data_IF_400250580789
#
_entry.id   IF_400250580789
#
_cell.length_a   1.000
_cell.length_b   1.000
_cell.length_c   1.000
_cell.angle_alpha   90.00
_cell.angle_beta   90.00
_cell.angle_gamma   90.00
#
_symmetry.space_group_name_H-M   'P 1'
#
loop_
_entity.id
_entity.type
_entity.pdbx_description
1 polymer ?
#
# COMPACT_ATOMS: atom_id res chain seq x y z
N UNK A 1 18.89 -20.65 -25.57
CA UNK A 1 17.74 -21.32 -26.30
C UNK A 1 16.34 -20.07 -25.09
N UNK A 2 16.53 -19.63 -24.56
CA UNK A 2 15.42 -19.19 -23.57
C UNK A 2 14.51 -18.27 -23.58
N UNK A 3 15.31 -17.79 -24.77
CA UNK A 3 14.03 -16.15 -24.97
C UNK A 3 13.16 -15.94 -26.00
N UNK A 4 13.00 -17.33 -26.89
CA UNK A 4 12.10 -17.24 -27.70
C UNK A 4 11.08 -18.02 -26.97
N UNK A 5 11.25 -19.23 -26.45
CA UNK A 5 10.02 -19.53 -25.68
C UNK A 5 9.06 -18.66 -24.76
N UNK A 6 9.81 -17.24 -24.25
CA UNK A 6 8.99 -16.53 -23.33
C UNK A 6 8.73 -15.57 -24.73
N UNK A 7 8.84 -15.28 -25.82
CA UNK A 7 8.18 -14.37 -26.84
C UNK A 7 7.08 -15.41 -27.90
N UNK A 8 7.09 -16.95 -27.65
CA UNK A 8 6.01 -17.42 -28.03
C UNK A 8 5.37 -18.50 -27.53
N UNK A 9 5.44 -18.40 -26.33
CA UNK A 9 4.80 -19.50 -25.47
C UNK A 9 4.82 -18.85 -23.96
N UNK A 10 4.75 -18.01 -23.17
CA UNK A 10 4.61 -17.96 -21.95
C UNK A 10 3.25 -17.69 -22.15
N UNK A 11 2.29 -18.75 -21.40
CA UNK A 11 1.05 -18.91 -21.72
C UNK A 11 0.15 -17.40 -21.20
N UNK A 12 -0.63 -17.20 -21.50
CA UNK A 12 -1.42 -15.91 -21.19
C UNK A 12 -2.63 -16.31 -20.67
N UNK A 13 -2.54 -15.82 -19.16
CA UNK A 13 -3.79 -16.65 -18.62
C UNK A 13 -5.07 -15.81 -19.40
N UNK A 14 -5.84 -16.48 -19.60
CA UNK A 14 -7.24 -16.04 -20.07
C UNK A 14 -7.71 -15.22 -18.57
N UNK A 15 -7.55 -14.08 -19.62
CA UNK A 15 -8.31 -12.47 -17.79
C UNK A 15 -9.49 -11.90 -18.48
N UNK A 16 -10.54 -12.43 -17.63
CA UNK A 16 -11.93 -11.25 -18.00
C UNK A 16 -12.44 -10.29 -17.32
N UNK A 17 -11.89 -9.15 -18.55
CA UNK A 17 -12.55 -7.69 -17.44
C UNK A 17 -13.92 -7.67 -16.75
N UNK A 18 -14.60 -8.32 -17.41
CA UNK A 18 -16.29 -8.19 -16.66
C UNK A 18 -15.99 -9.15 -15.08
N UNK A 19 -15.49 -10.25 -14.97
CA UNK A 19 -15.28 -10.54 -13.54
C UNK A 19 -14.48 -9.63 -12.79
N UNK A 20 -13.21 -9.11 -13.66
CA UNK A 20 -12.49 -7.88 -12.72
C UNK A 20 -13.36 -7.22 -12.52
N UNK A 21 -14.23 -6.52 -13.11
CA UNK A 21 -15.46 -5.08 -12.45
C UNK A 21 -16.57 -5.92 -11.77
N UNK A 22 -16.85 -6.87 -11.73
CA UNK A 22 -17.88 -8.08 -10.47
C UNK A 22 -17.05 -7.90 -9.43
N UNK A 23 -15.45 -8.90 -9.11
CA UNK A 23 -14.82 -8.32 -8.27
C UNK A 23 -14.53 -7.00 -7.38
N UNK A 24 -13.86 -6.38 -8.67
CA UNK A 24 -13.58 -4.95 -7.32
C UNK A 24 -14.87 -3.93 -6.82
N UNK A 25 -16.35 -4.03 -7.45
CA UNK A 25 -17.59 -4.14 -7.33
C UNK A 25 -18.12 -4.77 -5.52
N UNK A 26 -17.78 -5.91 -5.65
CA UNK A 26 -17.97 -6.76 -4.66
C UNK A 26 -16.83 -6.36 -3.74
N UNK A 27 -15.99 -6.24 -3.53
CA UNK A 27 -15.47 -5.94 -3.07
C UNK A 27 -15.40 -4.31 -2.18
N UNK A 28 -15.97 -3.31 -2.94
CA UNK A 28 -15.59 -2.12 -2.48
C UNK A 28 -17.54 -2.54 -1.66
N UNK A 29 -18.34 -2.71 -2.28
CA UNK A 29 -19.75 -2.95 -1.55
C UNK A 29 -19.59 -3.73 -0.41
N UNK A 30 -18.98 -4.68 -0.33
CA UNK A 30 -19.43 -5.53 0.93
C UNK A 30 -18.25 -5.59 2.17
N UNK A 31 -16.95 -4.86 2.06
CA UNK A 31 -16.02 -4.31 3.33
C UNK A 31 -15.85 -2.82 2.87
N UNK A 32 -15.12 -2.67 4.14
CA UNK A 32 -14.71 -1.28 4.43
C UNK A 32 -15.65 -0.74 5.93
N UNK A 33 -15.38 0.33 6.45
CA UNK A 33 -15.91 0.95 7.76
C UNK A 33 -17.06 0.67 7.86
N UNK A 34 -17.52 0.31 6.98
CA UNK A 34 -19.80 0.43 6.96
C UNK A 34 -19.46 -1.66 7.43
N UNK A 35 -18.66 -1.97 7.08
CA UNK A 35 -18.55 -3.91 7.45
C UNK A 35 -18.72 -4.17 9.23
N UNK A 36 -19.50 -5.18 9.53
CA UNK A 36 -19.94 -5.01 10.47
C UNK A 36 -18.23 -6.46 11.33
N UNK A 37 -17.72 -6.73 10.73
CA UNK A 37 -16.33 -7.60 10.60
C UNK A 37 -15.24 -6.87 10.99
N UNK A 38 -14.40 -7.38 11.89
CA UNK A 38 -12.99 -6.74 11.78
C UNK A 38 -12.20 -6.30 11.10
N UNK A 39 -11.50 -5.59 10.73
CA UNK A 39 -10.55 -5.32 9.76
C UNK A 39 -9.90 -6.44 9.20
N UNK A 40 -9.06 -7.13 10.37
CA UNK A 40 -8.49 -8.57 9.51
C UNK A 40 -9.20 -9.81 9.43
N UNK A 41 -10.62 -9.70 10.27
CA UNK A 41 -11.66 -10.93 9.12
C UNK A 41 -12.16 -10.45 7.61
N UNK A 42 -12.35 -8.83 7.21
CA UNK A 42 -12.63 -8.67 6.03
C UNK A 42 -11.20 -8.81 5.65
N UNK A 43 -10.03 -8.58 5.78
CA UNK A 43 -9.15 -8.72 5.05
C UNK A 43 -8.79 -9.91 4.73
N UNK A 44 -8.73 -11.51 5.53
CA UNK A 44 -8.78 -12.49 5.05
C UNK A 44 -10.09 -13.12 3.88
N UNK A 45 -11.36 -12.62 3.92
CA UNK A 45 -12.25 -12.87 3.74
C UNK A 45 -11.98 -11.91 1.97
N UNK A 46 -11.58 -10.65 1.81
CA UNK A 46 -11.34 -10.21 0.39
C UNK A 46 -9.52 -11.27 -0.21
N UNK A 47 -9.24 -11.65 0.53
CA UNK A 47 -8.00 -12.66 -0.24
C UNK A 47 -8.25 -13.84 -0.78
N UNK A 48 -9.47 -14.27 0.22
CA UNK A 48 -10.04 -15.63 -0.56
C UNK A 48 -10.70 -15.51 -1.61
N UNK A 49 -11.64 -14.38 -1.76
CA UNK A 49 -12.28 -13.65 -3.01
C UNK A 49 -11.43 -13.31 -4.09
N UNK A 50 -10.24 -12.70 -3.86
CA UNK A 50 -9.45 -12.73 -4.88
C UNK A 50 -8.53 -13.70 -4.96
N UNK A 51 -8.53 -14.94 -4.93
CA UNK A 51 -7.49 -16.23 -4.94
C UNK A 51 -7.18 -15.83 -6.31
N UNK A 52 -7.59 -15.80 -7.52
CA UNK A 52 -7.31 -16.06 -8.89
C UNK A 52 -6.48 -15.10 -9.63
N UNK A 53 -6.62 -15.42 -10.99
CA UNK A 53 -5.75 -14.42 -11.58
C UNK A 53 -6.44 -13.23 -11.88
N UNK A 54 -7.65 -13.09 -12.59
CA UNK A 54 -8.56 -11.87 -12.41
C UNK A 54 -8.75 -10.85 -11.19
N UNK A 55 -8.64 -11.76 -9.85
CA UNK A 55 -8.40 -11.37 -8.37
C UNK A 55 -7.00 -10.83 -8.46
N UNK A 56 -6.26 -11.41 -8.73
CA UNK A 56 -4.64 -11.03 -8.68
C UNK A 56 -5.03 -9.35 -9.26
N UNK A 57 -5.07 -9.51 -10.78
CA UNK A 57 -4.98 -7.90 -11.13
C UNK A 57 -5.83 -7.20 -10.54
N UNK A 58 -7.16 -7.58 -9.61
CA UNK A 58 -7.88 -6.59 -8.83
C UNK A 58 -6.81 -6.30 -8.10
N UNK A 59 -6.32 -7.00 -7.03
CA UNK A 59 -5.69 -7.00 -5.92
C UNK A 59 -4.18 -5.59 -6.08
N UNK A 60 -4.11 -5.66 -7.45
CA UNK A 60 -2.56 -5.41 -7.98
C UNK A 60 -3.27 -3.98 -8.52
N UNK A 61 -4.87 -3.78 -8.88
CA UNK A 61 -5.15 -2.22 -9.20
C UNK A 61 -5.70 -1.77 -7.94
N UNK A 62 -6.01 -2.67 -6.85
CA UNK A 62 -6.80 -1.49 -5.36
C UNK A 62 -5.57 -0.73 -5.21
N UNK A 63 -4.34 -1.80 -5.06
CA UNK A 63 -3.27 -0.76 -4.25
C UNK A 63 -2.42 0.37 -5.66
N UNK A 64 -2.69 0.48 -6.22
CA UNK A 64 -2.21 1.36 -7.80
C UNK A 64 -3.41 2.97 -7.46
N UNK A 65 -4.79 2.21 -7.28
CA UNK A 65 -5.68 3.28 -6.94
C UNK A 65 -5.45 4.22 -6.03
N UNK A 66 -5.84 3.24 -4.80
CA UNK A 66 -5.37 3.37 -2.84
C UNK A 66 -4.11 4.65 -3.46
N UNK A 67 -2.84 4.53 -3.99
CA UNK A 67 -1.98 5.43 -3.88
C UNK A 67 -2.28 6.76 -4.93
N UNK A 68 -3.01 6.10 -6.13
CA UNK A 68 -3.03 7.64 -6.93
C UNK A 68 -3.93 8.71 -6.13
N UNK A 69 -5.15 7.71 -5.48
CA UNK A 69 -6.38 8.62 -4.63
C UNK A 69 -5.54 9.34 -3.56
N UNK A 70 -4.68 8.79 -2.63
CA UNK A 70 -4.49 9.32 -1.38
C UNK A 70 -3.16 10.86 -2.03
N UNK A 71 -2.35 10.50 -3.47
CA UNK A 71 -1.83 11.45 -4.15
C UNK A 71 -2.78 12.33 -4.70
N UNK A 72 -3.87 12.64 -5.13
CA UNK A 72 -4.55 13.43 -4.93
C UNK A 72 -4.85 14.08 -4.56
N UNK A 73 -5.69 13.43 -3.22
CA UNK A 73 -6.43 14.03 -1.98
C UNK A 73 -5.41 15.15 -1.41
N UNK A 74 -3.90 14.80 -1.43
CA UNK A 74 -2.99 15.48 -0.90
C UNK A 74 -2.75 16.84 -1.55
N UNK A 75 -2.63 16.98 -2.86
CA UNK A 75 -2.89 17.87 -3.82
C UNK A 75 -4.21 18.68 -3.41
N UNK A 76 -5.10 18.23 -3.28
CA UNK A 76 -6.10 19.15 -3.11
C UNK A 76 -6.24 19.46 -1.34
N UNK A 77 -5.68 19.05 -0.32
CA UNK A 77 -5.33 19.61 0.57
C UNK A 77 -3.88 20.75 0.63
N UNK A 78 -3.06 20.61 0.27
CA UNK A 78 -2.02 21.56 -0.79
C UNK A 78 -2.82 23.10 -1.34
N UNK A 79 -3.60 22.66 -1.80
CA UNK A 79 -4.16 23.70 -2.36
C UNK A 79 -5.20 24.20 -1.34
N UNK A 80 -6.21 23.27 -0.85
CA UNK A 80 -6.76 24.53 -0.13
C UNK A 80 -6.40 24.88 1.31
N UNK A 81 -4.93 24.55 1.48
CA UNK A 81 -3.70 25.02 2.62
C UNK A 81 -3.33 26.40 1.78
N UNK A 82 -3.12 26.45 0.40
CA UNK A 82 -2.31 27.61 -0.12
C UNK A 82 -3.68 28.56 -0.66
N UNK A 83 -4.84 28.16 -0.54
CA UNK A 83 -6.49 29.17 -0.55
C UNK A 83 -6.15 29.44 0.86
N UNK A 84 -5.93 29.44 1.48
CA UNK A 84 -6.56 30.00 3.29
C UNK A 84 -5.15 30.89 3.43
N UNK A 85 -3.91 30.79 3.53
CA UNK A 85 -2.83 31.12 4.37
C UNK A 85 -1.81 31.64 2.91
N UNK A 86 -2.50 31.74 1.73
CA UNK A 86 -1.32 31.74 0.64
C UNK A 86 0.22 30.80 0.59
N UNK A 87 0.39 30.17 1.34
CA UNK A 87 1.44 29.32 1.48
C UNK A 87 1.56 28.00 0.68
N UNK A 88 2.57 28.07 -0.28
CA UNK A 88 2.47 27.06 -1.35
C UNK A 88 2.94 25.18 -1.16
N UNK A 89 1.99 24.88 -0.43
CA UNK A 89 2.81 23.21 -0.44
C UNK A 89 3.24 22.28 -1.81
N UNK A 90 4.50 22.45 -1.72
CA UNK A 90 4.81 21.51 -2.34
C UNK A 90 4.82 19.50 -2.40
N UNK A 91 3.99 18.90 -3.53
CA UNK A 91 3.67 17.25 -3.24
C UNK A 91 4.22 16.59 -3.87
N UNK A 92 5.04 16.03 -3.51
CA UNK A 92 6.21 15.23 -4.59
C UNK A 92 5.94 13.87 -4.00
N UNK A 93 5.85 13.17 -5.64
CA UNK A 93 5.46 11.93 -5.47
C UNK A 93 5.91 10.49 -5.24
N UNK A 94 6.99 11.41 -5.45
CA UNK A 94 8.36 10.35 -5.42
C UNK A 94 9.13 10.26 -3.95
N UNK A 95 8.14 11.28 -3.27
CA UNK A 95 8.98 11.23 -1.42
C UNK A 95 8.30 12.46 -0.65
N UNK A 96 6.99 12.34 0.06
CA UNK A 96 5.94 12.79 0.30
C UNK A 96 6.47 13.34 1.64
N UNK A 97 7.61 12.71 2.45
CA UNK A 97 8.01 13.19 3.81
C UNK A 97 8.51 14.82 3.80
N UNK A 98 9.06 15.44 3.08
CA UNK A 98 8.99 16.87 3.01
C UNK A 98 8.10 17.14 3.51
N UNK A 99 6.88 17.54 2.33
CA UNK A 99 5.35 18.09 3.02
C UNK A 99 5.40 17.18 4.26
N UNK A 100 5.47 16.45 4.65
CA UNK A 100 4.51 16.20 5.87
C UNK A 100 5.81 16.37 6.77
N UNK A 101 6.38 16.72 7.03
CA UNK A 101 7.34 17.46 8.27
C UNK A 101 6.87 18.63 7.82
N UNK A 102 6.62 19.47 6.98
CA UNK A 102 6.42 20.94 6.81
C UNK A 102 5.13 21.21 7.30
N UNK A 103 4.52 20.19 6.72
CA UNK A 103 2.77 20.84 6.95
C UNK A 103 2.04 19.44 7.60
N UNK A 104 2.56 18.54 8.21
CA UNK A 104 1.79 17.28 8.87
C UNK A 104 0.58 17.23 9.79
N UNK A 105 0.72 18.29 10.89
CA UNK A 105 -0.37 19.16 11.44
C UNK A 105 -1.45 19.53 11.08
N UNK A 106 -1.12 19.96 9.87
CA UNK A 106 -2.42 20.85 9.13
C UNK A 106 -3.09 19.93 7.82
N UNK A 107 -2.58 18.37 7.66
CA UNK A 107 -2.51 17.41 6.63
C UNK A 107 -3.65 16.54 7.38
N UNK A 108 -4.78 16.22 6.76
CA UNK A 108 -5.28 14.71 6.78
C UNK A 108 -4.32 13.67 6.57
N UNK A 109 -4.18 12.48 7.16
CA UNK A 109 -4.22 11.32 6.69
C UNK A 109 -4.82 11.10 5.62
N UNK A 110 -4.20 10.60 4.06
CA UNK A 110 -5.17 10.57 2.86
C UNK A 110 -5.26 9.33 3.08
N UNK A 111 -5.10 7.89 3.37
CA UNK A 111 -5.79 6.89 3.60
C UNK A 111 -6.76 6.12 4.50
N UNK A 112 -7.12 7.32 5.14
CA UNK A 112 -8.20 6.83 6.20
C UNK A 112 -9.71 7.14 5.39
N UNK A 113 -9.75 7.87 3.80
CA UNK A 113 -11.07 8.12 3.47
C UNK A 113 -10.90 8.38 1.82
N UNK A 114 -10.51 7.08 1.29
CA UNK A 114 -9.93 7.24 0.03
C UNK A 114 -11.62 7.39 -0.82
N UNK A 115 -11.70 8.51 -2.04
CA UNK A 115 -12.72 8.34 -2.42
C UNK A 115 -13.36 7.42 -3.23
N UNK A 116 -12.32 6.25 -3.17
CA UNK A 116 -13.35 4.97 -3.78
C UNK A 116 -13.69 4.08 -2.84
N UNK A 117 -13.69 4.34 -1.71
CA UNK A 117 -14.05 3.66 -0.30
C UNK A 117 -13.46 2.73 -0.03
N UNK A 118 -12.11 2.15 -0.22
CA UNK A 118 -11.41 1.38 -0.11
C UNK A 118 -10.59 2.02 1.05
N UNK A 119 -10.65 0.95 2.02
CA UNK A 119 -9.79 1.37 3.75
C UNK A 119 -8.57 0.39 3.70
N UNK A 120 -7.60 1.17 4.25
CA UNK A 120 -6.04 1.07 4.33
C UNK A 120 -6.22 -0.46 4.96
N UNK A 121 -6.70 -0.86 6.18
CA UNK A 121 -6.78 -1.82 6.91
C UNK A 121 -7.42 -2.91 6.46
N UNK A 122 -8.49 -2.67 5.18
CA UNK A 122 -9.22 -3.84 4.92
C UNK A 122 -8.49 -4.37 3.48
N UNK A 123 -9.15 -3.65 2.91
CA UNK A 123 -9.03 -3.65 1.42
C UNK A 123 -8.09 -3.54 0.41
N UNK A 124 -6.53 -2.64 1.05
CA UNK A 124 -5.54 -2.28 0.79
C UNK A 124 -4.49 -3.37 1.42
N UNK A 125 -4.75 -3.84 2.60
CA UNK A 125 -4.04 -4.78 3.28
C UNK A 125 -4.58 -6.28 2.82
N UNK A 126 -5.75 -6.43 2.45
CA UNK A 126 -6.05 -7.70 1.59
C UNK A 126 -5.57 -8.24 0.31
N UNK A 127 -5.49 -6.94 -0.45
CA UNK A 127 -4.93 -6.54 -1.54
C UNK A 127 -3.17 -7.15 -1.99
N UNK A 128 -2.52 -6.12 -0.89
CA UNK A 128 -0.96 -6.62 -0.64
C UNK A 128 -0.87 -7.91 -0.46
N UNK A 129 -1.86 -8.67 0.60
CA UNK A 129 -1.88 -9.83 0.68
C UNK A 129 -2.07 -10.89 -0.47
N UNK A 130 -2.64 -10.88 -1.41
CA UNK A 130 -2.63 -11.63 -2.25
C UNK A 130 -1.79 -11.31 -3.72
N UNK A 131 -1.69 -10.28 -3.61
CA UNK A 131 -0.24 -9.95 -4.45
C UNK A 131 1.20 -11.00 -4.23
N UNK A 132 1.36 -10.46 -2.37
CA UNK A 132 2.64 -11.04 -1.63
C UNK A 132 2.43 -12.30 -1.48
N UNK A 133 1.32 -13.30 -1.86
CA UNK A 133 1.55 -14.53 -1.80
C UNK A 133 1.58 -15.32 -3.30
N UNK A 134 0.95 -14.55 -4.57
CA UNK A 134 1.67 -14.56 -5.58
C UNK A 134 2.50 -14.49 -6.42
N UNK A 135 3.20 -13.32 -5.89
CA UNK A 135 4.33 -12.59 -6.84
C UNK A 135 5.20 -13.02 -8.17
N UNK A 136 5.27 -14.15 -7.47
CA UNK A 136 5.72 -15.17 -9.09
C UNK A 136 5.30 -15.07 -10.28
N UNK A 137 3.36 -14.76 -10.30
CA UNK A 137 2.82 -14.85 -11.17
C UNK A 137 2.13 -12.78 -11.82
N UNK A 138 2.45 -12.24 -10.62
CA UNK A 138 2.48 -11.04 -10.72
C UNK A 138 2.59 -10.34 -12.37
N UNK A 139 3.91 -10.58 -13.07
CA UNK A 139 4.46 -10.77 -14.48
C UNK A 139 3.72 -11.36 -15.24
N UNK A 140 2.47 -12.38 -15.20
CA UNK A 140 2.02 -12.87 -16.30
C UNK A 140 0.46 -12.34 -16.52
N UNK A 141 0.15 -11.24 -15.58
CA UNK A 141 -1.12 -11.13 -15.63
C UNK A 141 -1.19 -9.46 -15.74
N UNK A 142 -0.08 -8.77 -15.10
CA UNK A 142 0.06 -7.22 -15.29
C UNK A 142 1.94 -6.60 -15.03
N UNK A 143 1.91 -5.53 -15.38
CA UNK A 143 2.89 -5.13 -15.44
C UNK A 143 3.68 -4.67 -13.95
N UNK A 144 4.65 -5.27 -13.34
CA UNK A 144 4.51 -5.45 -11.78
C UNK A 144 5.91 -3.65 -11.34
N UNK A 145 5.98 -3.27 -12.17
CA UNK A 145 6.44 -1.97 -12.27
C UNK A 145 5.94 -0.84 -11.65
N UNK A 146 4.38 -0.74 -12.15
CA UNK A 146 3.82 0.27 -11.38
C UNK A 146 3.40 -0.01 -10.40
N UNK A 147 2.80 -1.43 -10.24
CA UNK A 147 2.47 -1.60 -8.62
C UNK A 147 3.52 -1.49 -7.43
N UNK A 148 5.02 -1.97 -7.42
CA UNK A 148 5.67 -1.87 -6.78
C UNK A 148 5.97 -0.54 -6.68
N UNK A 149 6.21 0.37 -7.49
CA UNK A 149 6.28 1.85 -7.40
C UNK A 149 4.48 2.76 -6.52
N UNK A 150 3.98 2.14 -6.32
CA UNK A 150 2.54 2.28 -6.20
C UNK A 150 2.09 2.12 -4.70
N UNK A 151 2.93 0.71 -4.99
CA UNK A 151 3.23 0.25 -3.14
C UNK A 151 3.74 0.92 -2.05
N UNK A 152 5.05 1.23 -3.03
CA UNK A 152 6.22 1.95 -1.97
C UNK A 152 5.59 3.09 -1.43
N UNK A 153 4.64 4.21 -2.32
CA UNK A 153 3.57 5.15 -2.45
C UNK A 153 2.86 5.05 -0.82
N UNK A 154 2.31 3.85 -0.60
CA UNK A 154 1.63 3.74 0.06
C UNK A 154 2.37 3.21 1.69
N UNK A 155 3.28 2.52 1.63
CA UNK A 155 4.28 2.46 2.47
C UNK A 155 4.71 3.77 2.94
N UNK A 156 5.40 4.76 2.13
CA UNK A 156 5.43 5.99 2.38
C UNK A 156 4.55 7.16 3.31
N UNK A 157 3.48 7.51 2.67
CA UNK A 157 2.23 7.80 3.17
C UNK A 157 1.68 7.37 4.33
N UNK A 158 1.56 5.88 4.75
CA UNK A 158 1.15 5.65 5.64
C UNK A 158 2.13 5.94 7.24
N UNK A 159 3.86 5.39 6.74
CA UNK A 159 4.59 5.59 7.96
C UNK A 159 5.01 7.18 7.84
N UNK A 160 4.71 7.86 7.01
CA UNK A 160 4.85 9.65 7.42
C UNK A 160 3.66 10.03 8.08
N UNK A 161 2.34 9.20 7.74
CA UNK A 161 1.46 9.83 8.76
C UNK A 161 1.52 9.46 10.07
N UNK A 162 2.32 8.30 10.51
CA UNK A 162 2.68 7.85 11.85
C UNK A 162 3.49 8.85 12.40
N UNK A 163 4.87 9.55 11.55
CA UNK A 163 5.98 10.20 12.43
C UNK A 163 5.06 11.39 11.97
N UNK A 164 4.48 12.12 11.44
CA UNK A 164 4.30 13.78 10.55
C UNK A 164 2.98 13.99 11.41
N UNK A 165 2.03 12.93 11.01
CA UNK A 165 0.31 13.57 10.48
C UNK A 165 -0.48 12.38 11.70
N UNK A 166 0.28 12.31 13.02
CA UNK A 166 -0.05 12.59 14.20
C UNK A 166 -1.56 10.88 14.13
N UNK A 167 -0.59 9.94 12.77
CA UNK A 167 -1.74 8.59 12.81
C UNK A 167 -1.05 7.77 13.97
N UNK A 168 -2.22 7.39 14.87
CA UNK A 168 -1.47 6.61 15.54
C UNK A 168 -0.99 5.27 15.21
N UNK A 169 -0.57 4.29 15.81
CA UNK A 169 0.17 3.15 14.75
C UNK A 169 -0.73 1.73 15.90
N UNK A 170 -1.87 1.51 15.56
CA UNK A 170 -2.08 0.59 16.06
C UNK A 170 -2.28 -1.30 15.38
N UNK A 171 -2.07 -2.11 15.99
CA UNK A 171 -1.74 -3.93 15.48
C UNK A 171 -2.24 -3.81 13.79
N UNK A 172 -3.60 -2.92 13.58
CA UNK A 172 -4.14 -3.20 12.12
C UNK A 172 -2.82 -2.30 11.30
N UNK A 173 -2.76 -1.48 11.43
CA UNK A 173 -1.50 -0.34 10.93
C UNK A 173 -0.46 -0.41 10.80
N UNK A 174 0.09 -1.52 11.71
CA UNK A 174 1.45 -2.68 11.62
C UNK A 174 1.29 -3.32 10.75
N UNK A 175 0.65 -4.13 11.04
CA UNK A 175 0.57 -5.58 9.81
C UNK A 175 -0.32 -5.24 8.31
N UNK A 176 -0.52 -4.19 7.69
CA UNK A 176 -0.58 -3.11 6.43
C UNK A 176 1.16 -2.82 6.72
N UNK A 177 1.96 -2.28 7.08
CA UNK A 177 3.20 -1.76 7.23
C UNK A 177 3.67 -3.23 6.82
N UNK A 178 3.99 -4.12 7.70
CA UNK A 178 4.26 -5.75 7.51
C UNK A 178 4.22 -6.32 6.16
N UNK A 179 2.42 -6.48 5.64
CA UNK A 179 2.45 -7.29 4.41
C UNK A 179 2.68 -5.93 3.23
N UNK A 180 2.80 -4.64 3.07
CA UNK A 180 3.35 -3.98 2.23
C UNK A 180 4.68 -4.29 1.96
N UNK A 181 6.10 -4.21 3.02
CA UNK A 181 7.38 -4.66 3.33
C UNK A 181 7.54 -5.82 2.75
N UNK A 182 6.74 -6.91 3.72
CA UNK A 182 6.99 -8.56 2.78
C UNK A 182 6.52 -8.68 1.31
N UNK A 183 5.72 -8.16 0.80
CA UNK A 183 4.94 -7.76 -0.75
C UNK A 183 6.32 -7.66 -1.25
N UNK A 184 6.58 -6.20 -1.38
CA UNK A 184 7.59 -5.21 -1.65
C UNK A 184 9.13 -6.44 -2.05
N UNK A 185 9.27 -6.86 -1.38
CA UNK A 185 10.67 -7.91 -1.16
C UNK A 185 10.49 -9.07 -2.48
N UNK A 186 8.85 -9.57 -1.95
CA UNK A 186 8.41 -10.80 -2.75
C UNK A 186 8.69 -10.64 -4.33
N UNK A 187 7.90 -9.03 -4.44
CA UNK A 187 7.91 -8.76 -6.11
C UNK A 187 9.05 -8.72 -6.61
N UNK A 188 10.20 -7.80 -5.87
CA UNK A 188 11.27 -7.36 -6.11
C UNK A 188 11.99 -8.52 -6.77
N UNK A 189 12.56 -9.34 -5.62
CA UNK A 189 12.75 -10.70 -6.06
C UNK A 189 12.81 -11.46 -6.81
N UNK A 190 11.31 -11.44 -7.96
CA UNK A 190 10.28 -12.03 -8.85
C UNK A 190 11.03 -10.99 -9.97
N UNK A 191 11.85 -9.79 -9.71
CA UNK A 191 11.59 -8.90 -11.45
C UNK A 191 13.34 -9.08 -12.03
N UNK A 192 12.97 -9.30 -13.46
CA UNK A 192 14.34 -9.31 -13.85
C UNK A 192 15.53 -8.19 -13.77
N UNK A 193 15.39 -6.60 -13.49
CA UNK A 193 15.75 -5.24 -13.60
C UNK A 193 14.48 -4.51 -12.17
N UNK A 194 14.68 -4.80 -11.17
CA UNK A 194 13.99 -4.51 -10.39
C UNK A 194 14.54 -2.75 -9.62
N UNK A 195 13.81 -1.96 -9.81
CA UNK A 195 13.75 -0.77 -9.22
C UNK A 195 14.74 -0.25 -7.62
N UNK A 196 14.95 0.87 -7.74
CA UNK A 196 15.99 1.41 -7.15
C UNK A 196 15.07 1.92 -5.83
N UNK A 197 15.33 1.03 -4.53
CA UNK A 197 14.53 1.37 -3.72
C UNK A 197 14.38 2.65 -3.30
N UNK A 198 12.86 3.52 -2.91
CA UNK A 198 12.44 4.98 -3.19
C UNK A 198 13.36 5.68 -1.81
N UNK A 199 13.89 6.83 -1.96
CA UNK A 199 14.74 7.92 -0.97
C UNK A 199 13.96 7.58 0.23
N UNK A 200 12.54 7.61 0.51
CA UNK A 200 11.74 7.21 1.78
C UNK A 200 12.33 6.14 2.47
N UNK A 201 12.02 5.35 1.04
CA UNK A 201 12.70 3.65 2.49
C UNK A 201 13.75 4.07 2.67
N UNK A 202 14.75 4.24 1.87
CA UNK A 202 16.06 4.44 2.28
C UNK A 202 16.42 5.42 3.43
N UNK A 203 15.37 6.19 3.57
CA UNK A 203 15.73 7.36 4.65
C UNK A 203 15.05 6.54 6.19
N UNK A 204 13.87 5.93 5.63
CA UNK A 204 13.67 5.41 7.18
C UNK A 204 14.53 3.90 7.39
N UNK A 205 15.02 3.30 6.30
CA UNK A 205 16.52 1.89 6.98
C UNK A 205 17.62 2.65 7.42
N UNK A 206 17.65 4.22 7.78
CA UNK A 206 18.86 4.61 8.42
C UNK A 206 18.51 4.93 9.93
N UNK A 207 16.90 4.86 10.40
CA UNK A 207 16.59 5.13 12.06
C UNK A 207 16.81 3.49 12.73
N UNK A 208 16.74 3.67 13.66
CA UNK A 208 16.18 3.00 14.80
C UNK A 208 15.84 3.13 16.04
N UNK A 209 14.57 3.82 15.94
CA UNK A 209 13.97 4.53 16.80
C UNK A 209 12.66 3.38 16.95
N UNK A 210 12.25 2.96 18.29
CA UNK A 210 11.09 1.88 18.48
C UNK A 210 9.68 2.65 18.11
N UNK A 211 8.71 2.00 17.78
CA UNK A 211 7.36 3.06 17.81
C UNK A 211 6.34 1.86 18.46
N UNK A 212 5.61 2.44 19.69
CA UNK A 212 4.76 1.81 20.19
C UNK A 212 3.26 1.32 19.63
N UNK A 213 3.64 0.29 19.42
CA UNK A 213 1.85 -0.34 18.84
C UNK A 213 0.82 -0.69 19.96
N UNK A 214 -0.42 0.07 19.50
CA UNK A 214 -1.04 0.06 20.32
C UNK A 214 -2.64 -1.05 19.82
N UNK A 215 -3.44 -1.63 21.12
CA UNK A 215 -4.70 -2.28 20.86
C UNK A 215 -5.54 -1.37 19.73
N UNK A 216 -6.14 -1.65 18.45
CA UNK A 216 -7.51 -0.82 18.00
C UNK A 216 -8.42 -0.23 18.67
N UNK A 217 -8.74 -1.72 19.59
CA UNK A 217 -9.62 -1.20 20.73
C UNK A 217 -9.56 -0.52 21.54
N UNK A 218 -8.31 0.21 22.09
CA UNK A 218 -8.28 0.86 23.41
C UNK A 218 -6.61 1.77 23.24
N UNK A 219 -6.57 2.07 24.37
CA UNK A 219 -5.14 3.24 24.47
C UNK A 219 -3.96 2.24 24.88
N UNK A 220 -4.01 1.24 25.05
CA UNK A 220 -3.04 -0.01 26.04
C UNK A 220 -2.19 -0.25 24.72
N UNK A 221 -0.75 0.01 24.78
CA UNK A 221 0.15 -0.29 24.05
C UNK A 221 0.57 -2.13 24.28
N UNK A 222 0.87 -2.32 22.95
CA UNK A 222 0.84 -4.12 22.79
C UNK A 222 1.94 -4.85 22.15
N UNK A 223 2.62 -3.47 21.50
CA UNK A 223 4.05 -4.31 21.37
C UNK A 223 4.98 -2.67 21.14
N UNK A 224 5.75 -3.09 20.35
CA UNK A 224 6.91 -2.07 19.65
C UNK A 224 7.42 -2.68 18.37
N UNK A 225 7.80 -1.51 17.29
CA UNK A 225 7.91 -1.70 15.93
C UNK A 225 9.58 -1.00 15.79
N UNK A 226 10.55 -1.23 15.84
CA UNK A 226 11.67 -0.89 14.78
C UNK A 226 11.59 -1.10 13.15
N UNK A 227 10.59 0.04 12.52
CA UNK A 227 10.31 -0.25 11.54
C UNK A 227 11.85 0.10 10.27
N UNK A 228 13.14 0.83 11.11
CA UNK A 228 14.51 0.70 10.26
C UNK A 228 15.22 -0.47 10.20
N UNK A 229 14.98 -1.58 11.54
CA UNK A 229 15.27 -2.71 11.42
C UNK A 229 14.79 -3.47 10.57
N UNK A 230 13.38 -3.63 10.51
CA UNK A 230 12.71 -4.62 9.86
C UNK A 230 12.48 -4.29 8.26
N UNK A 231 12.65 -2.50 7.75
CA UNK A 231 13.12 -2.75 6.40
C UNK A 231 14.23 -3.43 6.35
N UNK A 232 15.40 -3.13 6.82
CA UNK A 232 16.23 -3.47 6.66
C UNK A 232 16.71 -5.23 6.22
N UNK A 233 16.31 -6.00 7.20
CA UNK A 233 15.74 -7.02 7.68
C UNK A 233 15.30 -7.66 6.14
N UNK A 234 14.20 -7.04 5.89
CA UNK A 234 13.20 -7.70 4.90
C UNK A 234 12.98 -7.51 3.30
N UNK A 235 14.37 -6.25 3.08
CA UNK A 235 14.26 -5.33 1.84
C UNK A 235 15.91 -5.66 1.38
N UNK A 236 16.54 -5.94 2.30
CA UNK A 236 18.18 -6.17 2.33
C UNK A 236 18.73 -7.72 1.98
N UNK A 237 17.64 -8.65 2.66
CA UNK A 237 18.21 -10.01 2.84
C UNK A 237 18.21 -10.42 1.29
#
# INVERSE_FOLDING_TARGET
>A
MGWLQRLLGGGRVELDPARQQELLRDVRRSYGAHARLRFPEQADAITRLLSDDDGLVVAAGIVCEAADQAHADLQGQAQEVFRRTGRRLLVHRRNYRPLWKEAGPALRWPLGALPSGLHPYAQVSAAVAVVGGRADRLDRVTDPQPFVTRLFEVLDLTTAGWEFGRVRVDTDSATLVERLMGTGARVLATMDDPPRLPPAVREMMRRNHRIAVYDPAGPRVVGELNLGARLRETLLA
#
